data_IF_844940371837
#
_entry.id   IF_844940371837
#
_cell.length_a   1.000
_cell.length_b   1.000
_cell.length_c   1.000
_cell.angle_alpha   90.00
_cell.angle_beta   90.00
_cell.angle_gamma   90.00
#
_symmetry.space_group_name_H-M   'P 1'
#
loop_
_entity.id
_entity.type
_entity.pdbx_description
1 polymer ?
#
# COMPACT_ATOMS: atom_id res chain seq x y z
N UNK A 1 11.76 0.44 37.06
CA UNK A 1 10.37 0.43 35.73
C UNK A 1 11.10 0.73 34.36
N UNK A 2 12.55 0.97 34.10
CA UNK A 2 13.42 1.48 32.49
C UNK A 2 12.95 -0.54 32.26
N UNK A 3 12.82 -1.60 32.47
CA UNK A 3 13.46 -2.73 32.34
C UNK A 3 12.05 -3.22 31.40
N UNK A 4 10.78 -2.91 32.20
CA UNK A 4 9.40 -3.39 31.64
C UNK A 4 9.10 -2.80 30.04
N UNK A 5 9.41 -1.65 30.11
CA UNK A 5 9.54 -0.58 28.58
C UNK A 5 10.27 -0.97 27.50
N UNK A 6 10.99 -1.62 28.37
CA UNK A 6 12.12 -2.05 26.78
C UNK A 6 11.97 -3.51 26.36
N UNK A 7 11.32 -4.32 27.39
CA UNK A 7 10.73 -5.90 26.81
C UNK A 7 9.59 -5.59 25.85
N UNK A 8 8.98 -4.68 26.59
CA UNK A 8 7.71 -4.48 25.80
C UNK A 8 8.04 -3.87 24.68
N UNK A 9 8.80 -2.88 24.02
CA UNK A 9 8.68 -2.48 22.97
C UNK A 9 9.32 -3.45 22.25
N UNK A 10 10.31 -4.26 22.18
CA UNK A 10 10.75 -5.41 21.43
C UNK A 10 9.76 -6.03 21.18
N UNK A 11 8.70 -6.77 21.96
CA UNK A 11 7.96 -7.62 21.99
C UNK A 11 6.97 -6.91 20.82
N UNK A 12 6.60 -5.89 20.78
CA UNK A 12 5.12 -5.26 19.92
C UNK A 12 6.02 -5.38 18.67
N UNK A 13 7.54 -4.24 18.58
CA UNK A 13 8.41 -4.21 17.30
C UNK A 13 8.67 -5.95 16.16
N UNK A 14 8.93 -7.12 16.96
CA UNK A 14 8.94 -8.48 16.18
C UNK A 14 7.45 -8.80 16.17
N UNK A 15 6.59 -8.49 17.04
CA UNK A 15 5.15 -9.18 16.16
C UNK A 15 4.67 -8.10 15.08
N UNK A 16 4.93 -6.66 14.94
CA UNK A 16 4.90 -5.84 13.82
C UNK A 16 5.74 -6.22 12.66
N UNK A 17 6.88 -7.17 12.87
CA UNK A 17 7.47 -7.67 12.27
C UNK A 17 7.07 -8.98 11.39
N UNK A 18 6.65 -10.01 12.35
CA UNK A 18 5.99 -10.74 12.16
C UNK A 18 4.83 -10.75 11.26
N UNK A 19 3.84 -10.05 11.78
CA UNK A 19 2.80 -9.75 10.70
C UNK A 19 3.04 -9.11 9.72
N UNK A 20 3.67 -8.29 9.34
CA UNK A 20 4.09 -7.83 8.32
C UNK A 20 4.57 -9.23 7.07
N UNK A 21 5.52 -9.42 7.88
CA UNK A 21 6.20 -10.52 6.85
C UNK A 21 4.79 -11.43 6.43
N UNK A 22 3.78 -12.12 7.27
CA UNK A 22 2.85 -12.23 6.82
C UNK A 22 1.57 -12.28 5.84
N UNK A 23 1.55 -10.93 6.21
CA UNK A 23 1.23 -9.75 5.27
C UNK A 23 1.38 -10.10 3.55
N UNK A 24 2.92 -10.18 3.54
CA UNK A 24 3.55 -9.84 2.26
C UNK A 24 3.30 -11.46 1.43
N UNK A 25 3.55 -12.29 2.56
CA UNK A 25 3.51 -13.83 1.98
C UNK A 25 2.41 -14.25 1.14
N UNK A 26 1.27 -13.80 2.60
CA UNK A 26 -0.59 -13.84 2.38
C UNK A 26 -0.40 -12.88 0.43
N UNK A 27 0.03 -12.11 0.99
CA UNK A 27 -0.07 -11.10 -0.43
C UNK A 27 0.42 -11.61 -1.90
N UNK A 28 1.79 -12.02 -1.66
CA UNK A 28 2.19 -13.52 -2.46
C UNK A 28 1.39 -14.10 -3.43
N UNK A 29 0.79 -14.78 -1.97
CA UNK A 29 -0.31 -15.90 -2.47
C UNK A 29 -1.09 -16.01 -3.15
N UNK A 30 -2.18 -14.93 -2.33
CA UNK A 30 -3.30 -14.53 -3.22
C UNK A 30 -3.02 -13.56 -4.76
N UNK A 31 -1.72 -12.73 -4.96
CA UNK A 31 -1.49 -12.20 -6.08
C UNK A 31 -1.27 -13.26 -6.76
N UNK A 32 -0.23 -14.22 -6.77
CA UNK A 32 0.08 -15.19 -7.47
C UNK A 32 -1.37 -16.20 -8.24
N UNK A 33 -2.89 -16.54 -6.79
CA UNK A 33 -4.13 -16.94 -7.44
C UNK A 33 -4.60 -15.92 -8.13
N UNK A 34 -4.58 -14.74 -8.08
CA UNK A 34 -5.41 -13.78 -8.71
C UNK A 34 -5.15 -13.43 -10.19
N UNK A 35 -3.65 -13.16 -9.89
CA UNK A 35 -3.08 -14.09 -11.79
C UNK A 35 -2.84 -14.85 -12.21
N UNK A 36 -3.67 -16.17 -11.67
CA UNK A 36 -4.13 -17.50 -12.49
C UNK A 36 -5.50 -17.23 -13.18
N UNK A 37 -6.62 -16.93 -12.03
CA UNK A 37 -7.94 -16.83 -12.11
C UNK A 37 -8.08 -15.63 -13.30
N UNK A 38 -7.60 -13.94 -12.97
CA UNK A 38 -8.08 -12.79 -13.63
C UNK A 38 -7.25 -12.95 -15.13
N UNK A 39 -5.83 -13.68 -15.03
CA UNK A 39 -5.10 -13.28 -16.22
C UNK A 39 -4.73 -12.08 -16.15
N UNK A 40 -3.44 -11.70 -16.79
CA UNK A 40 -2.79 -10.23 -17.24
C UNK A 40 -3.33 -9.29 -17.33
N UNK A 41 -4.68 -9.51 -18.28
CA UNK A 41 -5.63 -8.20 -18.85
C UNK A 41 -6.03 -7.32 -17.37
N UNK A 42 -6.33 -8.14 -16.17
CA UNK A 42 -7.02 -7.43 -15.20
C UNK A 42 -6.09 -6.55 -14.35
N UNK A 43 -4.31 -6.88 -15.14
CA UNK A 43 -3.43 -6.07 -14.05
C UNK A 43 -3.63 -4.67 -13.73
N UNK A 44 -3.98 -3.26 -14.56
CA UNK A 44 -3.86 -2.53 -14.19
C UNK A 44 -5.62 -2.15 -13.33
N UNK A 45 -6.72 -3.04 -13.44
CA UNK A 45 -7.63 -2.97 -12.37
C UNK A 45 -6.84 -3.33 -10.85
N UNK A 46 -6.27 -4.43 -10.61
CA UNK A 46 -6.07 -4.66 -9.61
C UNK A 46 -4.92 -3.93 -8.69
N UNK A 47 -4.03 -3.28 -9.93
CA UNK A 47 -3.08 -1.71 -9.43
C UNK A 47 -3.95 -1.08 -9.16
N UNK A 48 -5.06 -0.75 -9.15
CA UNK A 48 -6.13 0.57 -8.80
C UNK A 48 -6.49 0.44 -7.49
N UNK A 49 -7.06 -0.68 -7.62
CA UNK A 49 -8.22 -1.37 -6.25
C UNK A 49 -6.99 -1.78 -5.26
N UNK A 50 -5.33 -1.30 -5.57
CA UNK A 50 -4.24 -2.04 -4.62
C UNK A 50 -4.21 -0.55 -3.65
N UNK A 51 -5.31 0.67 -4.13
CA UNK A 51 -4.86 1.28 -3.70
C UNK A 51 -5.99 2.02 -2.24
N UNK A 52 -7.23 0.94 -2.64
CA UNK A 52 -8.44 0.97 -1.63
C UNK A 52 -7.98 1.35 -0.10
N UNK A 53 -6.71 0.83 0.21
CA UNK A 53 -6.55 0.86 2.04
C UNK A 53 -6.39 1.89 2.41
N UNK A 54 -5.41 2.90 1.51
CA UNK A 54 -5.80 4.73 1.93
C UNK A 54 -7.06 5.22 1.67
N UNK A 55 -7.98 4.95 0.89
CA UNK A 55 -9.04 5.56 1.12
C UNK A 55 -9.79 4.85 2.17
N UNK A 56 -9.77 3.83 2.59
CA UNK A 56 -10.44 3.37 3.64
C UNK A 56 -9.75 3.83 5.16
N UNK A 57 -8.89 3.91 5.09
CA UNK A 57 -7.82 4.80 6.19
C UNK A 57 -8.26 5.96 6.43
N UNK A 58 -8.07 6.85 5.24
CA UNK A 58 -8.71 8.19 5.67
C UNK A 58 -10.12 8.25 5.82
N UNK A 59 -11.34 8.22 5.62
CA UNK A 59 -12.11 7.70 5.74
C UNK A 59 -12.66 7.42 7.17
N UNK A 60 -11.85 6.26 8.01
CA UNK A 60 -11.80 6.05 8.94
C UNK A 60 -11.39 7.37 10.06
N UNK A 61 -10.21 7.62 9.44
CA UNK A 61 -9.57 9.25 10.20
C UNK A 61 -10.10 10.74 9.84
N UNK A 62 -11.04 10.64 8.78
CA UNK A 62 -12.19 11.68 8.71
C UNK A 62 -13.53 11.46 9.36
N UNK A 63 -14.21 10.50 9.90
CA UNK A 63 -15.06 9.49 11.09
C UNK A 63 -14.33 9.94 12.56
N UNK A 64 -13.30 9.70 12.84
CA UNK A 64 -12.68 10.00 13.80
C UNK A 64 -12.41 11.56 14.18
N UNK A 65 -11.94 12.27 13.17
CA UNK A 65 -12.23 13.86 12.99
C UNK A 65 -13.46 14.48 13.60
N UNK A 66 -14.55 13.97 12.95
CA UNK A 66 -15.68 14.10 12.99
C UNK A 66 -16.38 14.13 14.52
N UNK A 67 -16.11 12.66 15.14
CA UNK A 67 -16.08 12.87 16.37
C UNK A 67 -15.13 13.54 17.53
N UNK A 68 -14.37 13.64 17.33
CA UNK A 68 -13.25 14.55 17.86
C UNK A 68 -13.52 15.90 17.75
N UNK A 69 -14.75 16.67 16.81
CA UNK A 69 -14.77 17.90 16.72
C UNK A 69 -14.16 18.86 16.27
N UNK A 70 -12.89 18.40 15.01
CA UNK A 70 -12.31 18.94 14.52
C UNK A 70 -12.72 19.91 13.49
N UNK A 71 -12.38 21.24 13.08
CA UNK A 71 -12.47 21.97 12.07
C UNK A 71 -13.03 21.32 10.55
N UNK A 72 -14.73 21.90 10.16
CA UNK A 72 -14.94 21.02 8.88
C UNK A 72 -13.91 21.41 7.79
N UNK A 73 -13.27 22.76 7.66
CA UNK A 73 -12.14 23.17 6.57
C UNK A 73 -11.00 22.56 6.19
N UNK A 74 -10.14 22.09 7.87
CA UNK A 74 -9.56 21.05 8.00
C UNK A 74 -9.80 19.81 7.37
N UNK A 75 -11.16 18.68 8.00
CA UNK A 75 -11.19 17.57 7.43
C UNK A 75 -11.74 17.73 5.76
N UNK A 76 -12.30 18.53 5.05
CA UNK A 76 -12.26 18.88 3.83
C UNK A 76 -11.04 19.12 3.36
N UNK A 77 -9.81 19.55 4.18
CA UNK A 77 -8.71 20.23 3.19
C UNK A 77 -8.00 18.67 3.41
N UNK A 78 -8.01 17.93 4.46
CA UNK A 78 -7.48 16.87 4.53
C UNK A 78 -7.99 15.28 3.70
N UNK A 79 -9.37 15.73 3.58
CA UNK A 79 -10.22 14.35 2.71
C UNK A 79 -9.56 14.91 1.36
N UNK A 80 -9.65 15.79 0.28
CA UNK A 80 -9.49 16.55 -0.73
C UNK A 80 -7.56 15.88 -1.07
N UNK A 81 -6.80 15.98 -0.33
CA UNK A 81 -5.58 15.81 0.04
C UNK A 81 -5.12 14.28 -0.47
N UNK A 82 -5.70 13.64 0.64
CA UNK A 82 -5.83 12.08 0.28
C UNK A 82 -6.63 11.72 -0.33
N UNK A 83 -7.52 12.13 -0.65
CA UNK A 83 -8.13 11.63 -2.35
C UNK A 83 -7.25 11.84 -3.41
N UNK A 84 -6.72 12.96 -3.60
CA UNK A 84 -5.53 13.46 -4.69
C UNK A 84 -4.71 12.15 -4.54
N UNK A 85 -3.99 11.90 -3.41
CA UNK A 85 -2.54 11.02 -3.38
C UNK A 85 -3.54 9.60 -4.06
N UNK A 86 -4.53 9.60 -3.70
CA UNK A 86 -4.88 8.18 -3.75
C UNK A 86 -5.17 7.72 -5.78
N UNK A 87 -6.04 8.90 -5.81
CA UNK A 87 -5.64 9.20 -7.38
C UNK A 87 -4.56 8.95 -8.41
N UNK A 88 -3.81 9.88 -7.86
CA UNK A 88 -2.11 10.48 -8.43
C UNK A 88 -1.64 8.73 -8.09
N UNK A 89 -1.58 8.08 -6.74
CA UNK A 89 -0.95 6.68 -7.06
C UNK A 89 -1.58 5.38 -8.37
N UNK A 90 -3.17 5.58 -8.36
CA UNK A 90 -3.86 4.87 -8.79
C UNK A 90 -3.74 5.19 -10.76
N UNK A 91 -3.35 6.62 -11.02
CA UNK A 91 -2.99 7.13 -12.20
C UNK A 91 -1.78 6.31 -12.48
N UNK A 92 -0.73 6.34 -11.68
CA UNK A 92 0.88 6.10 -11.64
C UNK A 92 0.71 4.51 -11.99
N UNK A 93 0.61 3.96 -10.90
CA UNK A 93 0.15 2.56 -11.00
C UNK A 93 -0.77 1.73 -12.33
N UNK A 94 -1.50 2.34 -13.15
CA UNK A 94 -2.07 2.20 -14.56
C UNK A 94 -1.11 2.47 -15.25
N UNK A 95 -0.18 3.96 -15.35
CA UNK A 95 0.73 3.62 -15.87
C UNK A 95 1.92 3.03 -16.20
N UNK A 96 2.51 2.37 -15.09
CA UNK A 96 3.57 1.93 -14.30
C UNK A 96 3.02 0.35 -15.04
N UNK A 97 1.86 -0.61 -15.07
CA UNK A 97 1.02 -1.75 -15.73
C UNK A 97 1.99 -1.68 -17.23
N UNK A 98 1.73 -0.89 -18.07
CA UNK A 98 2.64 -1.04 -19.60
C UNK A 98 3.90 -0.90 -19.69
N UNK A 99 4.20 0.30 -19.41
CA UNK A 99 5.52 0.76 -19.05
C UNK A 99 6.89 0.12 -18.17
N UNK A 100 6.34 0.06 -16.29
CA UNK A 100 7.00 -0.38 -15.98
C UNK A 100 6.81 -0.91 -14.77
N UNK A 101 5.82 -2.31 -14.75
CA UNK A 101 5.23 -3.60 -14.54
C UNK A 101 5.82 -4.08 -12.93
N UNK A 102 7.23 -3.81 -12.67
CA UNK A 102 7.44 -4.33 -11.90
C UNK A 102 7.78 -2.83 -10.23
N UNK A 103 7.73 -1.72 -11.04
CA UNK A 103 7.03 -0.59 -10.28
C UNK A 103 5.92 -0.34 -9.14
N UNK A 104 4.97 -0.83 -9.96
CA UNK A 104 3.26 -1.10 -9.61
C UNK A 104 3.28 -1.85 -7.93
N UNK A 105 4.20 -2.74 -7.60
CA UNK A 105 4.41 -2.79 -6.32
C UNK A 105 4.67 -2.28 -5.66
N UNK A 106 5.51 -0.54 -5.81
CA UNK A 106 5.71 0.52 -4.98
C UNK A 106 4.94 1.39 -4.65
N UNK A 107 4.15 1.63 -5.96
CA UNK A 107 3.09 2.65 -5.27
C UNK A 107 2.16 2.37 -4.41
N UNK A 108 1.62 1.87 -4.34
CA UNK A 108 0.83 1.85 -2.99
C UNK A 108 2.15 2.09 -1.48
N UNK A 109 3.13 1.63 -1.31
CA UNK A 109 4.17 1.57 -0.35
C UNK A 109 4.33 2.90 -0.46
N UNK A 110 4.74 4.05 -1.96
CA UNK A 110 5.36 5.38 -2.03
C UNK A 110 3.66 6.00 -1.32
N UNK A 111 2.43 5.72 -2.05
CA UNK A 111 1.37 6.61 -1.46
C UNK A 111 1.41 7.04 0.03
N UNK A 112 1.73 5.16 0.59
CA UNK A 112 1.59 5.32 2.34
C UNK A 112 2.35 6.15 2.64
N UNK A 113 3.52 6.74 2.21
CA UNK A 113 4.51 7.12 2.95
C UNK A 113 4.04 8.63 2.49
N UNK A 114 3.67 9.19 1.50
CA UNK A 114 3.06 10.56 1.44
C UNK A 114 1.94 10.74 1.84
N UNK A 115 0.62 9.75 2.51
CA UNK A 115 -0.04 10.19 3.02
C UNK A 115 -0.02 9.62 4.44
N UNK A 116 1.21 9.23 5.31
CA UNK A 116 1.51 9.57 6.33
C UNK A 116 2.09 10.72 6.87
N UNK A 117 2.94 11.10 5.51
CA UNK A 117 3.32 12.37 5.97
C UNK A 117 1.94 13.38 6.54
N UNK A 118 1.64 13.84 5.32
CA UNK A 118 0.22 14.08 4.72
C UNK A 118 -0.57 14.40 6.44
N UNK A 119 -1.30 12.95 6.98
CA UNK A 119 -1.87 13.07 8.08
C UNK A 119 -1.27 13.03 9.22
N UNK A 120 -0.18 13.18 8.98
CA UNK A 120 0.80 13.46 10.35
C UNK A 120 0.83 15.23 10.73
N UNK A 121 1.31 15.78 9.00
CA UNK A 121 1.48 17.44 9.29
C UNK A 121 -0.19 18.33 9.32
N UNK A 122 -1.03 17.08 9.40
CA UNK A 122 -2.38 17.99 8.70
C UNK A 122 -3.14 17.56 10.09
N UNK A 123 -3.12 16.42 10.83
CA UNK A 123 -4.29 16.20 11.73
C UNK A 123 -3.72 15.81 13.40
N UNK A 124 -2.40 15.43 13.10
CA UNK A 124 -1.33 14.99 14.58
C UNK A 124 -1.72 16.87 15.55
N UNK A 125 -1.18 17.81 14.92
CA UNK A 125 -1.90 19.13 16.01
C UNK A 125 -2.77 19.49 16.42
N UNK A 126 -3.77 19.12 15.42
CA UNK A 126 -5.19 19.10 15.93
C UNK A 126 -5.90 18.27 16.70
N UNK A 127 -5.19 17.24 16.67
CA UNK A 127 -6.34 15.92 17.60
C UNK A 127 -4.94 16.39 19.13
N UNK A 128 -3.87 16.79 19.46
CA UNK A 128 -3.00 16.79 20.17
C UNK A 128 -3.99 18.26 20.99
N UNK A 129 -3.94 19.16 20.28
CA UNK A 129 -4.79 20.43 21.37
C UNK A 129 -6.38 20.30 21.31
N UNK A 130 -6.65 18.65 21.30
CA UNK A 130 -8.40 18.34 21.92
C UNK A 130 -7.36 16.94 23.02
N UNK A 131 -7.19 16.65 22.87
CA UNK A 131 -5.75 15.07 23.89
C UNK A 131 -6.42 14.13 23.66
N UNK A 132 -6.54 14.07 22.32
CA UNK A 132 -7.16 12.74 21.18
C UNK A 132 -6.28 12.34 21.09
N UNK A 133 -5.78 10.91 20.78
CA UNK A 133 -4.83 10.23 19.75
C UNK A 133 -5.92 8.89 19.38
N UNK A 134 -5.55 9.13 17.92
CA UNK A 134 -5.85 7.41 17.06
C UNK A 134 -5.41 6.55 17.86
N UNK A 135 -6.35 5.46 17.45
CA UNK A 135 -5.70 4.08 18.05
C UNK A 135 -4.77 3.83 16.80
N UNK A 136 -3.13 3.36 17.50
CA UNK A 136 -1.73 2.70 16.80
C UNK A 136 -2.61 1.56 16.05
N UNK A 137 -3.38 0.40 16.52
CA UNK A 137 -3.70 -0.73 16.29
C UNK A 137 -4.59 -0.24 14.81
N UNK A 138 -5.44 0.78 14.61
CA UNK A 138 -5.60 1.13 13.09
C UNK A 138 -4.63 1.53 11.95
N UNK A 139 -3.49 2.03 12.75
CA UNK A 139 -2.07 2.62 11.69
C UNK A 139 -1.77 1.07 11.49
N UNK A 140 -1.66 0.74 12.36
CA UNK A 140 -0.94 -0.75 12.06
C UNK A 140 -1.29 -1.90 11.01
N UNK A 141 -2.38 -1.68 10.95
CA UNK A 141 -3.57 -3.05 10.62
C UNK A 141 -3.74 -1.76 8.89
N UNK A 142 -3.50 -0.41 8.97
CA UNK A 142 -3.39 0.00 7.69
C UNK A 142 -1.73 -0.05 6.85
N UNK A 143 -0.75 -0.21 7.38
CA UNK A 143 0.56 -0.48 6.87
C UNK A 143 0.72 -1.65 6.96
N UNK A 144 -0.15 -2.94 7.30
CA UNK A 144 0.08 -4.13 6.92
C UNK A 144 -0.89 -4.76 6.03
N UNK A 145 -2.33 -3.91 5.42
CA UNK A 145 -2.63 -3.78 4.11
C UNK A 145 -2.15 -2.71 3.40
N UNK A 146 -1.34 -2.42 3.66
CA UNK A 146 -0.24 -1.34 2.39
C UNK A 146 0.89 -2.53 1.45
N UNK A 147 1.13 -3.50 2.84
CA UNK A 147 2.28 -4.39 2.86
C UNK A 147 1.33 -6.04 2.07
N UNK A 148 0.48 -6.00 2.13
CA UNK A 148 -0.32 -7.02 1.47
C UNK A 148 -0.49 -6.70 0.05
N UNK A 149 -1.26 -5.45 -0.24
CA UNK A 149 -1.67 -5.37 -1.65
C UNK A 149 -0.28 -4.90 -2.46
N UNK A 150 0.85 -4.60 -1.86
CA UNK A 150 1.93 -4.58 -2.51
C UNK A 150 2.62 -6.03 -3.14
N UNK A 151 2.94 -6.97 -2.15
CA UNK A 151 2.67 -8.00 -2.24
C UNK A 151 1.56 -9.07 -3.34
N UNK A 152 0.72 -8.62 -3.44
CA UNK A 152 -0.60 -8.94 -4.31
C UNK A 152 -0.54 -8.85 -5.78
N UNK A 153 0.51 -7.45 -5.99
CA UNK A 153 0.72 -7.46 -7.10
C UNK A 153 2.20 -7.47 -7.48
N UNK A 154 2.67 -8.14 -6.58
CA UNK A 154 4.52 -8.66 -7.60
C UNK A 154 4.11 -9.91 -8.04
N UNK A 155 2.95 -10.70 -8.28
CA UNK A 155 2.84 -11.89 -9.36
C UNK A 155 2.68 -11.54 -10.24
N UNK A 156 2.14 -10.24 -10.88
CA UNK A 156 1.73 -9.60 -11.51
C UNK A 156 2.51 -9.27 -12.81
N UNK A 157 3.53 -8.96 -11.94
CA UNK A 157 4.78 -8.44 -13.03
C UNK A 157 5.50 -9.71 -13.49
N UNK A 158 6.01 -8.83 -14.80
CA UNK A 158 6.36 -10.39 -15.72
C UNK A 158 7.71 -10.69 -15.39
N UNK A 159 7.79 -11.89 -15.07
CA UNK A 159 9.28 -12.51 -15.22
C UNK A 159 10.04 -12.09 -16.58
N UNK A 160 11.29 -12.15 -16.39
CA UNK A 160 12.56 -11.41 -17.12
C UNK A 160 12.03 -12.23 -18.84
N UNK A 161 11.93 -12.12 -19.32
CA UNK A 161 12.63 -12.66 -20.76
C UNK A 161 11.71 -13.62 -21.38
N UNK A 162 10.89 -14.20 -21.52
CA UNK A 162 10.64 -15.25 -22.56
C UNK A 162 11.23 -14.91 -24.22
N UNK A 163 11.97 -14.00 -24.40
CA UNK A 163 12.27 -13.25 -25.42
C UNK A 163 13.83 -14.19 -25.63
N UNK A 164 14.57 -14.84 -24.81
CA UNK A 164 15.51 -15.18 -25.15
C UNK A 164 16.07 -16.33 -25.15
N UNK A 165 15.30 -16.65 -25.17
CA UNK A 165 14.61 -18.42 -25.85
C UNK A 165 14.12 -18.75 -27.42
N UNK A 166 14.04 -17.79 -27.60
CA UNK A 166 13.13 -17.89 -29.14
C UNK A 166 14.05 -17.48 -30.50
N UNK A 167 14.96 -16.79 -29.89
CA UNK A 167 15.86 -15.75 -31.03
C UNK A 167 17.32 -16.73 -31.56
N UNK A 168 17.43 -17.85 -30.57
CA UNK A 168 18.64 -18.64 -30.90
C UNK A 168 18.99 -19.90 -31.47
N UNK A 169 17.71 -20.31 -31.99
CA UNK A 169 17.21 -21.30 -32.84
C UNK A 169 17.14 -21.02 -34.76
N UNK A 170 16.95 -20.40 -34.89
CA UNK A 170 16.46 -19.82 -36.56
C UNK A 170 17.33 -19.83 -37.94
N UNK A 171 18.94 -19.51 -36.65
CA UNK A 171 20.04 -19.23 -38.17
C UNK A 171 20.76 -20.33 -38.51
N UNK A 172 20.57 -22.20 -38.30
CA UNK A 172 21.14 -23.32 -38.34
C UNK A 172 20.99 -24.18 -39.08
N UNK A 173 20.04 -24.02 -40.24
CA UNK A 173 19.63 -25.01 -41.35
C UNK A 173 19.29 -24.04 -42.62
N UNK A 174 20.83 -23.60 -43.83
CA UNK A 174 20.55 -24.06 -45.04
C UNK A 174 21.82 -24.13 -45.65
N UNK A 175 22.51 -25.53 -45.51
CA UNK A 175 23.83 -25.66 -46.29
C UNK A 175 23.11 -26.07 -47.72
#
# INVERSE_FOLDING_TARGET
MAIGLAIGGEVHVRLLVRFGLFAVLLGLAVGALLRVTLGRRRFPVVAVLAELPLAAHAAYLLVLAGRAGLAPALMFGFGAAALAVALAAALLARRFTASRPWWVAATPLGAAVVYYLLATFMLTPAWESRAYSPDAVAGAVYGMAVLFVAGVLVPFAPGARGAAAGGAGAGARRG
#
